data_IF_515927989536
#
_entry.id   IF_515927989536
#
_cell.length_a   1.000
_cell.length_b   1.000
_cell.length_c   1.000
_cell.angle_alpha   90.00
_cell.angle_beta   90.00
_cell.angle_gamma   90.00
#
_symmetry.space_group_name_H-M   'P 1'
#
loop_
_entity.id
_entity.type
_entity.pdbx_description
1 polymer ?
#
# COMPACT_ATOMS: atom_id res chain seq x y z
N UNK A 1 -13.32 3.84 -10.68
CA UNK A 1 -13.91 2.64 -9.93
C UNK A 1 -12.90 0.87 -10.22
N UNK A 2 -12.72 0.51 -8.92
CA UNK A 2 -11.94 -1.00 -9.21
C UNK A 2 -12.64 -1.92 -9.77
N UNK A 3 -12.43 -2.61 -10.87
CA UNK A 3 -12.84 -3.73 -11.41
C UNK A 3 -12.90 -4.87 -10.68
N UNK A 4 -13.54 -5.94 -10.53
CA UNK A 4 -13.47 -7.33 -10.02
C UNK A 4 -12.25 -8.10 -10.09
N UNK A 5 -11.43 -8.17 -10.94
CA UNK A 5 -10.31 -8.79 -11.12
C UNK A 5 -8.95 -8.10 -10.79
N UNK A 6 -9.06 -6.14 -10.43
CA UNK A 6 -8.44 -5.48 -9.75
C UNK A 6 -8.61 -6.22 -8.32
N UNK A 7 -9.47 -5.62 -8.02
CA UNK A 7 -10.04 -6.12 -6.27
C UNK A 7 -9.25 -7.73 -5.44
N UNK A 8 -9.82 -8.58 -6.85
CA UNK A 8 -9.27 -9.75 -6.54
C UNK A 8 -7.75 -10.05 -6.31
N UNK A 9 -6.75 -9.46 -7.44
CA UNK A 9 -5.38 -9.43 -7.53
C UNK A 9 -5.12 -8.90 -5.89
N UNK A 10 -5.42 -7.58 -5.39
CA UNK A 10 -5.51 -6.93 -4.45
C UNK A 10 -5.82 -7.74 -3.20
N UNK A 11 -6.61 -8.51 -3.17
CA UNK A 11 -7.02 -9.14 -1.96
C UNK A 11 -5.55 -10.79 -1.86
N UNK A 12 -5.74 -11.14 -2.75
CA UNK A 12 -4.84 -12.41 -3.04
C UNK A 12 -3.19 -12.33 -2.85
N UNK A 13 -2.24 -11.04 -3.10
CA UNK A 13 -1.18 -10.79 -3.44
C UNK A 13 -0.93 -9.83 -2.28
N UNK A 14 0.28 -9.82 -2.11
CA UNK A 14 1.08 -8.54 -1.05
C UNK A 14 1.37 -7.59 -1.46
N UNK A 15 1.04 -6.52 -0.62
CA UNK A 15 1.03 -5.16 -1.49
C UNK A 15 3.09 -4.38 -0.94
N UNK A 16 3.03 -3.69 -2.01
CA UNK A 16 4.40 -2.53 -1.46
C UNK A 16 3.79 -1.65 -1.44
N UNK A 17 4.02 -0.60 -0.34
CA UNK A 17 3.69 0.61 0.02
C UNK A 17 5.13 1.54 -0.01
N UNK A 18 4.91 2.43 -1.16
CA UNK A 18 6.02 3.18 -1.08
C UNK A 18 5.44 4.93 -0.73
N UNK A 19 6.40 5.53 -0.22
CA UNK A 19 5.73 7.44 0.40
C UNK A 19 7.29 7.84 0.33
N UNK A 20 7.33 8.96 -0.03
CA UNK A 20 8.33 10.09 -0.12
C UNK A 20 8.30 10.95 0.76
N UNK A 21 9.22 11.51 1.53
CA UNK A 21 9.81 12.63 2.29
C UNK A 21 10.88 13.40 2.26
N UNK A 22 11.03 14.64 1.85
CA UNK A 22 11.87 14.96 1.84
C UNK A 22 13.35 14.46 0.69
N UNK A 23 12.46 14.18 -0.26
CA UNK A 23 13.23 13.49 -1.38
C UNK A 23 14.07 12.38 -1.05
N UNK A 24 13.46 11.62 0.35
CA UNK A 24 13.74 10.02 0.22
C UNK A 24 12.85 9.51 0.28
N UNK A 25 13.13 8.32 -0.61
CA UNK A 25 11.84 7.13 -0.74
C UNK A 25 12.11 6.38 0.45
N UNK A 26 10.91 5.51 0.53
CA UNK A 26 10.42 4.37 1.14
C UNK A 26 9.56 3.39 1.01
N UNK A 27 10.01 1.89 1.26
CA UNK A 27 9.20 1.22 0.32
C UNK A 27 9.13 0.07 1.68
N UNK A 28 7.73 -0.85 1.88
CA UNK A 28 7.95 -1.37 3.10
C UNK A 28 6.54 -2.52 1.94
N UNK A 29 6.69 -3.96 2.20
CA UNK A 29 5.48 -4.96 2.05
C UNK A 29 4.75 -5.06 3.06
N UNK A 30 3.38 -5.19 2.92
CA UNK A 30 2.37 -5.57 3.80
C UNK A 30 1.38 -6.43 3.62
N UNK A 31 1.17 -7.64 4.58
CA UNK A 31 0.57 -8.62 4.54
C UNK A 31 -1.35 -8.01 4.86
N UNK A 32 -1.19 -7.13 6.26
CA UNK A 32 -2.85 -7.05 6.68
C UNK A 32 -3.33 -5.59 6.21
N UNK A 33 -4.00 -6.09 4.79
CA UNK A 33 -4.28 -5.16 4.02
C UNK A 33 -5.74 -6.09 3.15
N UNK A 34 -6.60 -4.95 2.70
CA UNK A 34 -7.73 -5.30 2.45
C UNK A 34 -8.46 -4.84 1.75
N UNK A 35 -9.61 -4.37 0.91
CA UNK A 35 -10.01 -4.09 0.01
C UNK A 35 -12.10 -3.96 0.62
N UNK A 36 -12.50 -2.64 0.91
CA UNK A 36 -13.74 -2.33 1.59
C UNK A 36 -14.59 -2.74 0.19
N UNK A 37 -16.10 -2.79 0.72
CA UNK A 37 -17.11 -2.76 -0.63
C UNK A 37 -17.45 -1.75 -0.99
N UNK A 38 -16.86 -0.28 -0.42
CA UNK A 38 -16.97 1.15 -1.44
C UNK A 38 -15.62 1.20 -2.28
N UNK A 39 -14.35 0.45 -2.12
CA UNK A 39 -13.67 0.34 -2.89
C UNK A 39 -11.97 1.29 -2.22
N UNK A 40 -12.44 1.40 -0.98
CA UNK A 40 -10.87 2.18 -0.27
C UNK A 40 -10.53 1.03 -0.22
N UNK A 41 -8.44 1.33 -0.14
CA UNK A 41 -7.65 0.48 -0.16
C UNK A 41 -7.68 0.39 1.49
N UNK A 42 -7.33 -0.45 2.21
CA UNK A 42 -7.19 -0.48 3.94
C UNK A 42 -5.77 -1.32 4.76
N UNK A 43 -4.80 -0.65 4.83
CA UNK A 43 -3.98 -1.36 5.78
C UNK A 43 -3.81 -1.69 7.19
N UNK A 44 -3.58 -2.32 7.88
CA UNK A 44 -3.41 -2.74 9.31
C UNK A 44 -1.72 -1.81 9.71
N UNK A 45 -2.29 -0.90 10.44
CA UNK A 45 -1.27 -0.35 10.90
C UNK A 45 -0.09 -0.99 12.36
N UNK A 46 0.32 -2.39 12.07
CA UNK A 46 0.78 -3.05 12.99
C UNK A 46 2.46 -2.60 12.96
N UNK A 47 3.20 -2.61 12.18
CA UNK A 47 4.57 -2.21 12.08
C UNK A 47 5.17 -1.00 10.89
N UNK A 48 3.78 -0.12 10.87
CA UNK A 48 4.40 1.38 9.83
C UNK A 48 4.93 1.92 10.93
N UNK A 49 5.81 2.12 10.78
CA UNK A 49 6.81 3.86 11.31
C UNK A 49 6.99 5.07 10.58
N UNK A 50 8.77 4.58 9.72
CA UNK A 50 8.73 5.84 8.65
C UNK A 50 7.47 5.75 7.83
N UNK A 51 6.41 5.05 7.08
CA UNK A 51 5.36 4.83 6.49
C UNK A 51 4.20 6.37 6.97
N UNK A 52 4.47 6.20 8.32
CA UNK A 52 3.43 7.12 8.82
C UNK A 52 3.73 8.61 9.27
N UNK A 53 5.56 8.66 9.59
CA UNK A 53 6.14 9.88 9.46
C UNK A 53 5.78 10.34 8.14
N UNK A 54 6.16 9.83 6.94
CA UNK A 54 6.12 10.40 5.77
C UNK A 54 4.65 10.38 5.07
N UNK A 55 3.81 9.48 5.74
CA UNK A 55 2.35 10.00 4.84
C UNK A 55 1.89 11.58 6.04
N UNK A 56 2.07 11.54 7.44
CA UNK A 56 2.32 12.87 7.86
C UNK A 56 3.35 14.34 7.61
N UNK A 57 4.41 13.97 6.95
CA UNK A 57 5.00 14.81 6.01
C UNK A 57 4.45 15.29 4.89
N UNK A 58 4.44 14.40 4.10
CA UNK A 58 3.64 14.46 2.56
C UNK A 58 2.49 14.99 2.38
N UNK A 59 1.26 14.82 2.97
CA UNK A 59 0.00 15.50 2.45
C UNK A 59 -0.60 14.06 2.44
N UNK A 60 -0.09 13.11 2.83
CA UNK A 60 -1.07 11.46 2.79
C UNK A 60 -0.60 10.73 1.50
N UNK A 61 0.47 11.06 0.42
CA UNK A 61 0.53 11.09 -0.55
C UNK A 61 1.36 9.68 -0.46
N UNK A 62 0.92 8.63 -1.24
CA UNK A 62 1.06 7.22 -1.03
C UNK A 62 1.26 6.42 -2.60
N UNK A 63 2.12 5.31 -2.90
CA UNK A 63 2.25 4.83 -3.93
C UNK A 63 1.78 3.44 -3.36
N UNK A 64 1.13 2.82 -4.08
CA UNK A 64 1.17 1.06 -3.78
C UNK A 64 1.33 0.08 -5.52
N UNK A 65 2.34 -0.76 -5.10
CA UNK A 65 2.39 -2.03 -6.13
C UNK A 65 1.77 -3.06 -6.06
N UNK A 66 0.56 -3.96 -6.49
CA UNK A 66 0.49 -5.23 -6.31
C UNK A 66 0.46 -6.12 -7.76
N UNK A 67 0.98 -6.99 -7.41
CA UNK A 67 0.89 -8.10 -8.81
C UNK A 67 0.72 -9.43 -8.58
N UNK A 68 0.75 -10.17 -9.59
CA UNK A 68 0.57 -11.56 -9.46
C UNK A 68 1.93 -12.42 -10.23
N UNK A 69 2.66 -13.16 -9.45
CA UNK A 69 3.84 -13.62 -9.72
C UNK A 69 3.76 -14.84 -10.96
N UNK A 70 2.28 -15.25 -11.17
CA UNK A 70 2.35 -15.94 -12.03
C UNK A 70 2.10 -16.16 -13.03
N UNK A 71 0.36 -15.08 -13.64
CA UNK A 71 0.07 -14.19 -14.56
C UNK A 71 1.09 -13.07 -15.24
N UNK A 72 2.17 -12.68 -14.19
CA UNK A 72 2.83 -11.34 -14.52
C UNK A 72 1.78 -10.03 -14.59
N UNK A 73 0.23 -9.90 -14.07
CA UNK A 73 -0.42 -9.33 -14.12
C UNK A 73 0.11 -8.22 -12.57
N UNK A 74 0.24 -7.02 -13.08
CA UNK A 74 0.08 -6.22 -11.87
C UNK A 74 -0.34 -4.81 -11.91
N UNK A 75 -0.40 -3.78 -11.32
CA UNK A 75 -0.90 -2.50 -11.38
C UNK A 75 -0.13 -1.78 -9.80
N UNK A 76 -0.26 -0.42 -10.56
CA UNK A 76 0.65 0.67 -9.70
C UNK A 76 -0.65 1.53 -9.33
N UNK A 77 -0.79 1.79 -7.93
CA UNK A 77 -2.46 2.36 -7.64
C UNK A 77 -1.64 4.08 -6.77
N UNK A 78 -2.18 5.18 -7.39
CA UNK A 78 -1.40 5.90 -6.67
C UNK A 78 -2.52 6.46 -5.57
N UNK A 79 -2.93 7.19 -4.24
CA UNK A 79 -3.69 7.73 -3.56
C UNK A 79 -3.10 8.64 -2.26
N UNK A 80 -4.35 8.83 -1.71
CA UNK A 80 -4.27 9.75 -0.24
C UNK A 80 -4.34 8.95 0.27
N UNK A 81 -3.49 8.65 1.12
CA UNK A 81 -3.64 8.07 2.66
C UNK A 81 -4.55 8.66 4.19
N UNK A 82 -5.39 8.28 5.00
CA UNK A 82 -5.62 8.72 6.12
C UNK A 82 -5.72 7.87 7.15
N UNK A 83 -5.06 8.24 8.71
CA UNK A 83 -4.81 7.45 9.26
C UNK A 83 -5.96 7.46 10.22
N UNK A 84 -6.62 6.24 10.74
CA UNK A 84 -7.34 6.37 11.51
C UNK A 84 -7.35 4.97 12.75
N UNK A 85 -7.83 5.65 14.15
CA UNK A 85 -7.36 5.31 15.36
C UNK A 85 -8.53 4.15 15.73
N UNK A 86 -9.33 3.98 15.06
CA UNK A 86 -11.01 3.19 15.67
C UNK A 86 -11.77 3.15 14.70
N UNK A 87 -12.86 1.86 14.79
CA UNK A 87 -13.59 1.97 14.10
C UNK A 87 -13.45 0.45 13.56
N UNK A 88 -14.64 0.29 12.35
CA UNK A 88 -14.51 -1.34 12.20
C UNK A 88 -13.58 -1.68 11.48
N UNK A 89 -12.73 -0.75 10.43
CA UNK A 89 -11.99 -1.22 9.91
C UNK A 89 -10.26 -1.97 10.81
N UNK A 90 -10.35 -0.97 11.84
CA UNK A 90 -9.44 -0.90 12.93
C UNK A 90 -9.45 -2.01 13.62
N UNK A 91 -10.71 -2.62 13.89
CA UNK A 91 -10.94 -3.99 14.59
C UNK A 91 -10.74 -4.82 13.93
N UNK A 92 -11.25 -4.83 12.86
CA UNK A 92 -11.54 -6.37 11.90
C UNK A 92 -8.86 -6.72 11.99
N UNK A 93 -8.91 -5.48 11.64
CA UNK A 93 -6.60 -5.94 11.71
C UNK A 93 -6.38 -6.07 12.64
N UNK A 94 -7.06 -5.34 14.43
CA UNK A 94 -6.77 -5.90 15.13
C UNK A 94 -6.80 -7.77 15.48
N UNK A 95 -8.43 -8.01 15.03
CA UNK A 95 -8.24 -9.25 15.28
C UNK A 95 -7.56 -10.43 14.45
N UNK A 96 -7.06 -10.06 13.42
CA UNK A 96 -6.04 -10.43 12.53
C UNK A 96 -4.68 -10.41 12.94
N UNK A 97 -4.06 -9.44 13.57
CA UNK A 97 -3.38 -9.35 14.09
C UNK A 97 -2.89 -10.34 15.78
N UNK A 98 -4.36 -10.26 16.47
CA UNK A 98 -4.37 -11.20 17.32
C UNK A 98 -4.02 -12.39 17.33
N UNK A 99 -4.86 -13.52 15.76
CA UNK A 99 -4.45 -14.57 15.32
C UNK A 99 -3.17 -14.94 15.06
N UNK A 100 -2.75 -14.09 14.55
CA UNK A 100 -0.81 -14.25 14.03
C UNK A 100 -0.13 -13.84 14.85
N UNK A 101 -0.40 -13.36 15.98
CA UNK A 101 0.91 -12.91 17.35
C UNK A 101 0.20 -13.31 18.36
N UNK A 102 -0.66 -13.87 18.84
CA UNK A 102 -0.87 -14.27 20.23
C UNK A 102 -0.50 -13.28 20.91
N UNK A 103 -1.03 -11.82 20.94
CA UNK A 103 -0.89 -10.69 21.53
C UNK A 103 0.46 -10.23 21.68
N UNK A 104 1.42 -10.50 20.69
CA UNK A 104 2.59 -10.08 21.09
C UNK A 104 3.04 -9.13 20.23
N UNK A 105 1.93 -8.67 19.04
CA UNK A 105 1.63 -7.22 17.90
C UNK A 105 0.66 -6.78 18.15
N UNK A 106 -0.50 -5.49 17.89
CA UNK A 106 -1.68 -5.21 17.56
C UNK A 106 -1.51 -4.27 16.73
N UNK A 107 -2.67 -3.83 16.01
CA UNK A 107 -2.48 -2.87 14.89
C UNK A 107 -3.34 -1.65 15.85
N UNK A 108 -2.61 -0.67 15.86
CA UNK A 108 -2.49 0.78 15.99
C UNK A 108 -3.62 1.65 15.83
N UNK A 109 -3.74 1.10 14.51
CA UNK A 109 -5.05 1.59 13.45
C UNK A 109 -4.63 1.34 12.24
N UNK A 110 -5.35 2.08 11.33
CA UNK A 110 -5.72 1.63 9.78
C UNK A 110 -5.14 2.70 9.05
N UNK A 111 -4.60 2.31 7.75
CA UNK A 111 -4.87 3.69 6.64
C UNK A 111 -5.63 2.87 5.53
N UNK A 112 -6.57 4.20 5.62
CA UNK A 112 -7.81 4.41 4.82
C UNK A 112 -7.14 5.09 3.40
N UNK A 113 -7.23 4.41 2.34
CA UNK A 113 -6.60 5.36 1.11
C UNK A 113 -7.76 5.06 0.25
N UNK A 114 -7.64 6.39 -0.35
CA UNK A 114 -8.55 7.36 -1.19
C UNK A 114 -7.85 6.94 -2.90
N UNK A 115 -7.63 6.14 -4.02
CA UNK A 115 -7.15 6.19 -5.16
C UNK A 115 -7.88 7.33 -5.76
N UNK A 116 -6.56 7.97 -6.77
CA UNK A 116 -6.76 8.48 -8.09
C UNK A 116 -6.83 7.94 -9.17
N UNK A 117 -8.18 7.46 -10.08
CA UNK A 117 -8.09 6.99 -11.13
C UNK A 117 -7.49 7.22 -12.49
N UNK A 118 -6.96 8.82 -12.17
CA UNK A 118 -6.13 9.05 -13.40
C UNK A 118 -4.73 8.84 -13.37
N UNK A 119 -4.81 8.23 -12.08
CA UNK A 119 -2.98 7.85 -12.09
C UNK A 119 -3.23 6.32 -11.51
N UNK A 120 -3.78 5.20 -12.36
CA UNK A 120 -3.89 4.39 -12.13
C UNK A 120 -3.40 3.51 -13.36
N UNK A 121 -2.21 2.63 -13.19
CA UNK A 121 -1.74 2.38 -14.19
C UNK A 121 -1.98 0.65 -14.28
N UNK A 122 -2.19 0.37 -14.98
CA UNK A 122 -2.34 -0.94 -15.56
C UNK A 122 -0.71 -1.30 -16.22
N UNK A 123 0.09 -2.39 -15.61
CA UNK A 123 1.71 -2.94 -16.30
C UNK A 123 1.31 -4.53 -16.65
N UNK A 124 1.44 -4.08 -17.97
CA UNK A 124 1.88 -5.43 -18.34
C UNK A 124 3.25 -5.33 -18.55
N UNK A 125 4.09 -6.99 -18.03
CA UNK A 125 5.27 -6.89 -18.26
C UNK A 125 5.76 -6.13 -19.37
N UNK A 126 5.89 -5.47 -20.22
CA UNK A 126 7.22 -5.24 -21.01
C UNK A 126 8.10 -4.51 -20.22
N UNK A 127 9.15 -5.26 -20.14
CA UNK A 127 10.53 -4.81 -19.37
C UNK A 127 10.54 -2.95 -20.40
N UNK A 128 10.68 -1.63 -19.66
CA UNK A 128 10.99 -0.91 -20.03
C UNK A 128 12.10 -0.99 -20.02
N UNK A 129 13.11 -0.52 -21.52
CA UNK A 129 14.15 -0.70 -21.35
C UNK A 129 14.51 0.65 -20.98
N UNK A 130 15.26 0.27 -19.46
CA UNK A 130 15.33 1.19 -18.55
C UNK A 130 16.71 2.62 -19.71
N UNK A 131 16.23 3.43 -19.67
CA UNK A 131 17.80 4.13 -20.91
C UNK A 131 18.18 4.15 -19.03
N UNK A 132 20.10 4.95 -19.87
CA UNK A 132 21.02 4.75 -18.68
C UNK A 132 20.24 5.83 -17.37
N UNK A 133 20.55 4.93 -16.37
CA UNK A 133 20.16 5.39 -15.07
C UNK A 133 21.16 6.91 -14.48
N UNK A 134 21.03 7.87 -14.30
CA UNK A 134 22.08 9.14 -14.59
C UNK A 134 23.22 8.50 -12.97
N UNK A 135 23.95 8.48 -12.82
CA UNK A 135 25.19 8.50 -12.26
C UNK A 135 24.56 8.99 -10.72
N UNK A 136 24.87 7.85 -9.85
CA UNK A 136 24.54 8.11 -8.65
C UNK A 136 25.83 9.52 -8.13
N UNK A 137 25.19 10.53 -8.15
CA UNK A 137 25.78 11.76 -7.24
C UNK A 137 25.75 11.24 -5.70
N UNK A 138 27.08 10.71 -5.03
CA UNK A 138 27.57 10.88 -3.43
C UNK A 138 27.16 12.17 -3.36
N UNK A 139 25.90 12.70 -2.61
CA UNK A 139 25.82 13.87 -1.91
C UNK A 139 27.13 13.58 -0.78
#
# INVERSE_FOLDING_TARGET
MLNENVKKLLKENMWDLATCSAGVPNVVPVAFKDVTDDGKLVVGDVFLDTMLRNLAANGGRIAISVYDAKTLEGYQIRGTAEHVSDGPVVAMFKAMAEQMFQGAATAKGALSIAFHPSLFARRRARVPECGPCPPFTHA
#
